data_IF_833929908555
#
_entry.id   IF_833929908555
#
_cell.length_a   1.000
_cell.length_b   1.000
_cell.length_c   1.000
_cell.angle_alpha   90.00
_cell.angle_beta   90.00
_cell.angle_gamma   90.00
#
_symmetry.space_group_name_H-M   'P 1'
#
loop_
_entity.id
_entity.type
_entity.pdbx_description
1 polymer ?
#
# COMPACT_ATOMS: atom_id res chain seq x y z
N UNK A 1 -4.07 -30.34 -23.19
CA UNK A 1 -3.22 -30.26 -22.68
C UNK A 1 -3.90 -29.12 -21.12
N UNK A 2 -4.64 -29.44 -20.60
CA UNK A 2 -5.26 -28.38 -19.99
C UNK A 2 -4.90 -28.50 -18.48
N UNK A 3 -3.81 -27.45 -18.19
CA UNK A 3 -3.20 -27.58 -16.16
C UNK A 3 -3.54 -25.89 -15.83
N UNK A 4 -4.81 -24.97 -17.02
CA UNK A 4 -4.85 -23.67 -16.70
C UNK A 4 -5.60 -23.59 -15.34
N UNK A 5 -6.60 -24.55 -15.89
CA UNK A 5 -7.84 -24.19 -14.48
C UNK A 5 -8.03 -24.13 -13.22
N UNK A 6 -7.34 -25.04 -12.65
CA UNK A 6 -6.87 -25.57 -11.33
C UNK A 6 -5.98 -24.50 -10.77
N UNK A 7 -5.15 -23.65 -11.00
CA UNK A 7 -4.89 -22.45 -10.28
C UNK A 7 -5.07 -21.33 -10.76
N UNK A 8 -5.72 -21.16 -11.71
CA UNK A 8 -6.54 -19.62 -11.45
C UNK A 8 -8.19 -19.85 -10.23
N UNK A 9 -8.60 -20.94 -10.34
CA UNK A 9 -9.86 -21.40 -9.56
C UNK A 9 -9.18 -21.24 -8.53
N UNK A 10 -8.06 -21.76 -7.89
CA UNK A 10 -7.63 -21.71 -6.39
C UNK A 10 -7.29 -20.74 -6.09
N UNK A 11 -6.03 -19.52 -6.41
CA UNK A 11 -6.56 -18.19 -6.64
C UNK A 11 -6.96 -17.20 -6.59
N UNK A 12 -8.20 -17.42 -7.25
CA UNK A 12 -9.63 -16.97 -7.14
C UNK A 12 -10.75 -16.84 -5.80
N UNK A 13 -10.52 -18.28 -5.33
CA UNK A 13 -11.24 -18.40 -4.51
C UNK A 13 -10.41 -18.30 -3.10
N UNK A 14 -9.08 -18.14 -2.90
CA UNK A 14 -7.83 -17.74 -1.50
C UNK A 14 -8.24 -16.15 -2.23
N UNK A 15 -8.90 -15.53 -2.92
CA UNK A 15 -8.81 -13.70 -2.92
C UNK A 15 -10.41 -13.60 -2.52
N UNK A 16 -10.99 -14.36 -2.64
CA UNK A 16 -12.65 -14.11 -2.33
C UNK A 16 -12.63 -14.30 -0.59
N UNK A 17 -11.81 -15.43 -0.35
CA UNK A 17 -11.78 -15.73 1.21
C UNK A 17 -11.34 -14.26 2.16
N UNK A 18 -9.97 -13.87 1.35
CA UNK A 18 -9.64 -12.66 1.74
C UNK A 18 -10.10 -11.26 1.65
N UNK A 19 -11.22 -10.98 1.03
CA UNK A 19 -12.19 -9.49 1.18
C UNK A 19 -13.03 -9.75 2.50
N UNK A 20 -12.59 -8.16 2.87
CA UNK A 20 -12.99 -7.63 3.39
C UNK A 20 -14.82 -6.62 3.49
N UNK A 21 -14.48 -6.66 1.68
CA UNK A 21 -15.78 -5.76 1.06
C UNK A 21 -16.06 -7.00 -0.31
N UNK A 22 -17.04 -6.31 -0.94
CA UNK A 22 -16.93 -6.85 -2.71
C UNK A 22 -18.40 -7.64 -2.64
N UNK A 23 -19.17 -7.96 -3.33
CA UNK A 23 -20.23 -8.80 -3.80
C UNK A 23 -19.50 -9.94 -4.45
N UNK A 24 -19.11 -11.27 -4.79
CA UNK A 24 -19.17 -12.17 -4.93
C UNK A 24 -18.82 -12.52 -6.91
N UNK A 25 -19.63 -11.75 -7.60
CA UNK A 25 -19.95 -12.15 -8.45
C UNK A 25 -19.39 -10.94 -9.06
N UNK A 26 -19.49 -10.06 -8.62
CA UNK A 26 -18.49 -8.66 -8.89
C UNK A 26 -17.02 -9.11 -9.55
N UNK A 27 -16.55 -9.37 -7.75
CA UNK A 27 -15.12 -10.04 -8.00
C UNK A 27 -14.42 -11.38 -8.85
N UNK A 28 -15.87 -12.09 -9.23
CA UNK A 28 -15.39 -13.06 -10.16
C UNK A 28 -15.59 -12.60 -11.49
N UNK A 29 -16.24 -11.62 -12.19
CA UNK A 29 -16.11 -11.14 -13.64
C UNK A 29 -15.07 -10.13 -13.46
N UNK A 30 -14.75 -9.33 -12.21
CA UNK A 30 -13.19 -8.69 -12.42
C UNK A 30 -12.07 -10.08 -12.11
N UNK A 31 -12.04 -10.84 -11.98
CA UNK A 31 -10.96 -11.60 -12.25
C UNK A 31 -10.74 -12.35 -13.57
N UNK A 32 -11.85 -12.59 -14.10
CA UNK A 32 -12.15 -12.85 -15.16
C UNK A 32 -11.22 -11.85 -16.41
N UNK A 33 -11.16 -10.69 -16.29
CA UNK A 33 -10.62 -9.38 -16.93
C UNK A 33 -9.12 -9.56 -16.80
N UNK A 34 -8.18 -10.19 -15.48
CA UNK A 34 -6.91 -10.24 -15.47
C UNK A 34 -6.24 -11.22 -15.87
N UNK A 35 -5.31 -11.51 -16.70
CA UNK A 35 -4.20 -12.59 -16.88
C UNK A 35 -4.04 -13.54 -15.85
N UNK A 36 -3.83 -14.27 -16.42
CA UNK A 36 -3.16 -15.84 -15.14
C UNK A 36 -1.76 -14.97 -14.45
N UNK A 37 -1.06 -14.32 -15.05
CA UNK A 37 0.05 -13.46 -14.29
C UNK A 37 -0.40 -12.52 -13.16
N UNK A 38 -1.40 -11.50 -13.94
CA UNK A 38 -1.91 -10.70 -12.94
C UNK A 38 -2.51 -10.98 -12.00
N UNK A 39 -3.23 -12.26 -11.99
CA UNK A 39 -3.78 -12.62 -11.02
C UNK A 39 -3.23 -13.37 -9.78
N UNK A 40 -2.04 -13.88 -10.30
CA UNK A 40 -0.66 -14.38 -9.63
C UNK A 40 0.10 -13.29 -8.68
N UNK A 41 0.23 -11.77 -9.27
CA UNK A 41 1.02 -11.05 -8.62
C UNK A 41 -0.14 -10.42 -7.69
N UNK A 42 -1.10 -10.03 -8.13
CA UNK A 42 -2.73 -9.52 -7.15
C UNK A 42 -2.20 -10.82 -6.01
N UNK A 43 -2.70 -11.94 -5.86
CA UNK A 43 -2.71 -12.65 -4.74
C UNK A 43 -1.88 -12.68 -4.16
N UNK A 44 -0.69 -12.81 -4.81
CA UNK A 44 0.68 -12.57 -3.54
C UNK A 44 0.92 -11.54 -2.95
N UNK A 45 0.62 -10.35 -3.55
CA UNK A 45 0.01 -9.00 -2.88
C UNK A 45 -0.83 -8.52 -1.59
N UNK A 46 -2.11 -9.50 -1.79
CA UNK A 46 -2.85 -9.79 -1.08
C UNK A 46 -2.61 -10.56 0.11
N UNK A 47 -1.61 -11.77 -0.12
CA UNK A 47 -1.22 -12.65 1.05
C UNK A 47 -0.36 -11.81 1.88
N UNK A 48 0.61 -11.31 0.97
CA UNK A 48 1.66 -10.90 2.10
C UNK A 48 1.42 -9.43 2.45
N UNK A 49 0.34 -8.60 2.67
CA UNK A 49 -0.19 -7.59 2.88
C UNK A 49 0.49 -6.08 2.28
N UNK A 50 1.31 -6.52 1.08
CA UNK A 50 2.03 -5.38 0.66
C UNK A 50 4.06 -5.83 1.02
N UNK A 51 4.05 -6.60 2.08
CA UNK A 51 5.18 -7.13 2.40
C UNK A 51 6.41 -7.31 1.76
N UNK A 52 6.28 -7.96 0.08
CA UNK A 52 6.61 -8.11 -1.03
C UNK A 52 6.83 -6.85 -1.76
N UNK A 53 7.79 -6.48 -2.36
CA UNK A 53 7.65 -5.46 -3.55
C UNK A 53 6.56 -6.21 -4.99
N UNK A 54 5.78 -6.62 -4.52
CA UNK A 54 4.49 -6.81 -5.81
C UNK A 54 4.45 -5.69 -6.67
N UNK A 55 4.48 -6.73 -7.80
CA UNK A 55 4.47 -5.62 -9.50
C UNK A 55 2.90 -5.23 -9.67
N UNK A 56 3.21 -4.34 -10.32
CA UNK A 56 1.95 -3.59 -11.04
C UNK A 56 1.42 -4.38 -11.68
N UNK A 57 -0.41 -4.41 -10.88
CA UNK A 57 -1.32 -5.22 -11.89
C UNK A 57 -2.23 -4.43 -12.64
N UNK A 58 -1.99 -3.99 -13.70
CA UNK A 58 -1.81 -3.08 -14.86
C UNK A 58 -3.44 -3.59 -15.39
N UNK A 59 -4.67 -2.59 -15.71
CA UNK A 59 -6.11 -2.66 -16.40
C UNK A 59 -6.66 -1.82 -16.79
N UNK A 60 -7.29 -1.65 -17.81
CA UNK A 60 -7.55 -0.59 -18.70
C UNK A 60 -8.21 0.29 -17.13
N UNK A 61 -8.67 1.78 -17.68
CA UNK A 61 -9.33 2.66 -16.38
C UNK A 61 -10.59 2.66 -16.63
N UNK A 62 -10.82 2.00 -17.13
CA UNK A 62 -12.26 1.42 -16.62
C UNK A 62 -12.84 0.78 -15.96
N UNK A 63 -14.54 1.78 -15.24
CA UNK A 63 -14.94 0.89 -13.78
C UNK A 63 -13.79 0.91 -12.55
N UNK A 64 -13.13 1.98 -12.56
CA UNK A 64 -12.01 2.41 -11.33
C UNK A 64 -11.53 0.67 -10.72
N UNK A 65 -10.67 0.10 -11.35
CA UNK A 65 -10.01 -1.05 -10.79
C UNK A 65 -9.49 -1.02 -9.74
N UNK A 66 -8.44 -0.02 -9.75
CA UNK A 66 -8.23 0.35 -8.70
C UNK A 66 -8.84 0.65 -6.87
N UNK A 67 -9.94 1.50 -7.00
CA UNK A 67 -11.08 1.79 -6.19
C UNK A 67 -11.89 0.12 -5.46
N UNK A 68 -12.07 -0.48 -6.27
CA UNK A 68 -12.90 -1.97 -6.18
C UNK A 68 -11.47 -2.99 -5.59
N UNK A 69 -10.33 -2.72 -5.83
CA UNK A 69 -9.19 -3.49 -5.19
C UNK A 69 -8.97 -2.91 -3.67
N UNK A 70 -8.87 -1.70 -3.79
CA UNK A 70 -8.52 -0.91 -2.13
C UNK A 70 -9.46 -1.28 -1.46
N UNK A 71 -11.23 -1.04 -1.94
CA UNK A 71 -11.69 -1.43 -0.85
C UNK A 71 -12.20 -2.95 -0.53
N UNK A 72 -11.57 -3.76 -1.40
CA UNK A 72 -12.18 -5.13 -1.39
C UNK A 72 -11.02 -5.74 0.10
N UNK A 73 -9.36 -5.17 -0.29
CA UNK A 73 -8.67 -5.49 1.12
C UNK A 73 -8.16 -4.76 1.88
N UNK A 74 -8.41 -3.54 1.81
CA UNK A 74 -7.56 -2.53 2.98
C UNK A 74 -8.73 -1.90 2.92
N UNK A 75 -9.56 -0.61 2.34
CA UNK A 75 -10.58 -0.09 3.14
C UNK A 75 -11.73 0.08 3.04
N UNK A 76 -12.84 -0.89 2.85
CA UNK A 76 -14.03 -0.84 2.46
C UNK A 76 -15.04 0.40 2.27
N UNK A 77 -14.37 1.92 2.54
CA UNK A 77 -15.36 2.45 2.40
C UNK A 77 -14.68 3.62 1.70
N UNK A 78 -13.23 3.74 0.98
CA UNK A 78 -12.72 4.39 0.32
C UNK A 78 -13.28 4.46 -0.91
N UNK A 79 -13.02 6.17 -1.34
CA UNK A 79 -13.28 6.46 -2.46
C UNK A 79 -12.51 6.92 -3.58
N UNK A 80 -12.17 7.09 -4.76
CA UNK A 80 -11.33 7.79 -5.40
C UNK A 80 -10.83 8.84 -5.53
N UNK A 81 -11.68 9.66 -4.98
CA UNK A 81 -10.93 11.06 -4.56
C UNK A 81 -9.91 11.14 -3.36
N UNK A 82 -10.22 9.85 -2.64
CA UNK A 82 -9.60 9.82 -1.25
C UNK A 82 -8.58 8.93 -1.13
N UNK A 83 -7.80 8.61 -2.01
CA UNK A 83 -6.69 7.48 -2.79
C UNK A 83 -5.52 8.33 -3.31
N UNK A 84 -4.26 7.89 -3.25
CA UNK A 84 -3.17 8.77 -4.30
C UNK A 84 -2.48 7.29 -4.65
N UNK A 85 -1.69 7.56 -5.42
CA UNK A 85 -0.72 6.16 -5.96
C UNK A 85 0.90 6.14 -5.28
N UNK A 86 0.78 5.57 -4.54
CA UNK A 86 2.72 5.27 -3.97
C UNK A 86 3.66 6.09 -4.70
N UNK A 87 5.03 6.24 -4.78
CA UNK A 87 6.28 6.20 -5.72
C UNK A 87 6.59 5.32 -5.71
N UNK A 88 6.79 4.00 -5.73
CA UNK A 88 7.14 2.16 -5.50
C UNK A 88 6.51 2.11 -6.97
N UNK A 89 5.07 2.58 -7.45
CA UNK A 89 4.33 2.27 -8.56
C UNK A 89 5.27 2.85 -10.11
N UNK A 90 5.63 2.10 -10.66
CA UNK A 90 5.79 2.41 -12.08
C UNK A 90 4.69 2.87 -12.80
N UNK A 91 3.51 2.90 -12.80
CA UNK A 91 2.57 3.20 -13.45
C UNK A 91 2.35 4.87 -13.68
N UNK A 92 2.93 5.45 -13.23
CA UNK A 92 1.96 6.63 -13.00
C UNK A 92 2.41 7.58 -14.31
N UNK A 93 2.81 7.02 -15.28
CA UNK A 93 3.16 7.79 -16.71
C UNK A 93 1.65 6.81 -18.05
N UNK A 94 1.27 5.60 -17.12
CA UNK A 94 0.13 5.15 -18.41
C UNK A 94 -1.16 5.76 -18.48
N UNK A 95 -1.61 6.42 -19.31
CA UNK A 95 -2.40 7.68 -19.45
C UNK A 95 -3.76 5.93 -20.03
N UNK A 96 -3.43 4.59 -20.63
CA UNK A 96 -4.60 3.93 -20.87
C UNK A 96 -4.76 2.91 -19.75
N UNK A 97 -3.72 2.62 -18.93
CA UNK A 97 -3.57 1.34 -18.06
C UNK A 97 -3.49 2.31 -16.89
N UNK A 98 -4.05 1.48 -15.53
CA UNK A 98 -3.97 1.91 -14.02
C UNK A 98 -3.62 0.57 -13.33
N UNK A 99 -2.33 0.98 -12.06
CA UNK A 99 -2.23 -0.04 -11.03
C UNK A 99 -3.40 -0.39 -10.55
N UNK A 100 -3.81 -1.77 -10.36
CA UNK A 100 -5.32 -1.97 -9.57
C UNK A 100 -4.80 -2.58 -8.11
N UNK A 101 -3.44 -3.13 -7.96
CA UNK A 101 -3.10 -3.79 -6.85
C UNK A 101 -3.03 -2.33 -5.50
N UNK A 102 -3.69 -3.10 -4.57
CA UNK A 102 -4.37 -2.02 -3.71
C UNK A 102 -2.81 -1.87 -2.53
N UNK A 103 -1.68 -2.43 -2.46
CA UNK A 103 -0.55 -1.64 -1.55
C UNK A 103 0.31 -0.41 -2.59
N UNK A 104 -0.24 -0.57 -3.47
CA UNK A 104 0.12 0.56 -4.49
C UNK A 104 -0.40 1.76 -4.03
N UNK A 105 -1.37 1.80 -3.33
CA UNK A 105 -1.81 3.30 -3.01
C UNK A 105 -2.23 3.84 -0.98
N UNK A 106 -2.01 4.89 -1.28
CA UNK A 106 -2.49 5.27 -0.07
C UNK A 106 -3.68 6.36 0.13
N UNK A 107 -4.21 5.61 1.53
CA UNK A 107 -5.98 6.53 1.84
C UNK A 107 -5.40 8.09 2.07
N UNK A 108 -6.07 9.00 1.59
CA UNK A 108 -5.84 10.26 2.11
C UNK A 108 -6.70 10.36 3.42
N UNK A 109 -6.58 11.42 4.33
CA UNK A 109 -7.62 11.18 5.45
C UNK A 109 -8.20 12.51 5.07
N UNK A 110 -9.70 12.69 5.94
CA UNK A 110 -10.46 13.81 5.41
C UNK A 110 -9.70 15.33 6.33
N UNK A 111 -9.38 16.40 5.84
CA UNK A 111 -8.79 17.26 6.59
C UNK A 111 -7.67 17.29 6.26
N UNK A 112 -6.89 16.62 5.68
CA UNK A 112 -5.06 16.79 5.34
C UNK A 112 -5.05 17.63 3.90
N UNK A 113 -5.53 18.36 3.51
CA UNK A 113 -5.11 19.49 2.60
C UNK A 113 -4.03 19.63 2.38
N UNK A 114 -3.26 18.43 2.14
CA UNK A 114 -1.41 18.68 1.55
C UNK A 114 -1.25 18.85 0.35
N UNK A 115 -2.62 18.86 -0.20
CA UNK A 115 -2.56 19.39 -2.42
C UNK A 115 -2.03 20.53 -2.40
N UNK A 116 -1.66 21.25 -1.71
CA UNK A 116 -0.84 22.85 -1.91
C UNK A 116 0.84 22.85 -1.52
N UNK A 117 1.14 21.21 -0.89
CA UNK A 117 2.32 21.48 0.02
C UNK A 117 3.60 20.35 -0.26
N UNK A 118 3.25 19.20 -0.81
CA UNK A 118 3.83 17.79 -1.38
C UNK A 118 4.72 18.59 -2.79
N UNK A 119 4.00 19.41 -3.61
CA UNK A 119 5.22 19.55 -4.87
C UNK A 119 6.35 20.60 -4.83
N UNK A 120 6.65 20.39 -3.12
CA UNK A 120 8.00 21.09 -3.07
C UNK A 120 9.13 19.99 -2.59
N UNK A 121 8.59 18.44 -2.53
CA UNK A 121 9.45 17.47 -1.93
C UNK A 121 10.36 16.85 -3.28
N UNK A 122 10.02 17.51 -4.25
CA UNK A 122 11.05 16.91 -5.74
C UNK A 122 12.59 16.90 -5.32
N UNK A 123 13.02 17.79 -4.19
CA UNK A 123 14.19 18.40 -3.61
C UNK A 123 14.78 17.38 -2.67
N UNK A 124 14.04 16.59 -1.76
CA UNK A 124 14.41 15.87 -0.75
C UNK A 124 15.33 14.50 -1.68
N UNK A 125 16.45 14.35 -1.16
CA UNK A 125 17.14 13.05 -1.21
C UNK A 125 17.09 11.75 -0.26
N UNK A 126 15.44 11.27 -0.38
CA UNK A 126 15.26 10.33 0.57
C UNK A 126 16.15 9.19 0.37
N UNK A 127 16.82 9.05 1.25
CA UNK A 127 18.21 7.91 1.35
C UNK A 127 17.38 6.55 1.31
N UNK A 128 17.95 5.99 0.77
CA UNK A 128 17.14 4.20 0.50
C UNK A 128 16.47 3.60 1.79
N UNK A 129 17.39 4.29 3.00
CA UNK A 129 17.11 3.37 4.01
C UNK A 129 15.38 3.93 4.71
N UNK A 130 15.44 4.89 4.82
CA UNK A 130 13.88 5.84 4.73
C UNK A 130 12.90 5.45 4.28
N UNK A 131 12.68 4.81 3.05
CA UNK A 131 11.91 4.16 1.97
C UNK A 131 11.32 2.63 3.27
N UNK A 132 11.92 2.21 3.42
CA UNK A 132 11.56 1.13 4.10
C UNK A 132 11.07 1.37 5.24
N UNK A 133 10.73 2.79 5.89
CA UNK A 133 9.82 3.03 7.24
C UNK A 133 8.48 3.14 6.87
N UNK A 134 8.42 3.34 5.30
CA UNK A 134 6.71 4.35 5.36
C UNK A 134 6.04 2.69 4.72
N UNK A 135 6.48 1.65 4.76
CA UNK A 135 5.81 0.63 4.15
C UNK A 135 5.83 -0.47 5.15
N UNK A 136 5.48 -0.23 6.48
CA UNK A 136 5.38 -1.00 7.54
C UNK A 136 3.63 -0.90 7.53
N UNK A 137 2.35 -1.79 7.29
CA UNK A 137 1.41 -1.88 8.20
C UNK A 137 1.31 -1.73 9.50
N UNK A 138 0.21 -0.49 10.14
CA UNK A 138 -0.63 -0.15 11.44
C UNK A 138 0.15 0.44 12.36
N UNK A 139 1.40 1.16 12.23
CA UNK A 139 1.51 2.16 13.48
C UNK A 139 2.95 3.35 12.79
N UNK A 140 2.80 3.39 11.67
CA UNK A 140 3.76 4.56 11.28
C UNK A 140 2.32 5.64 10.64
N UNK A 141 1.43 5.77 11.37
CA UNK A 141 0.80 7.27 11.23
C UNK A 141 1.31 8.25 11.76
N UNK A 142 2.14 8.47 12.82
CA UNK A 142 2.65 9.59 14.20
C UNK A 142 4.01 10.50 13.55
N UNK A 143 4.31 10.45 12.36
CA UNK A 143 5.98 10.72 11.78
C UNK A 143 5.61 12.16 10.94
N UNK A 144 4.87 12.27 10.56
CA UNK A 144 4.73 13.62 9.22
C UNK A 144 3.76 14.20 9.91
N UNK A 145 4.06 14.65 11.43
CA UNK A 145 2.67 15.83 12.15
C UNK A 145 3.82 17.14 12.46
N UNK A 146 5.65 16.79 13.22
CA UNK A 146 5.81 17.96 13.61
C UNK A 146 6.78 18.54 12.49
N UNK A 147 6.34 19.61 12.34
CA UNK A 147 7.76 20.58 11.78
C UNK A 147 8.05 21.26 12.93
N UNK A 148 9.36 20.55 13.63
CA UNK A 148 10.15 21.49 14.52
C UNK A 148 11.26 20.79 14.12
N UNK A 149 11.59 22.00 13.86
CA UNK A 149 12.96 22.76 13.28
C UNK A 149 13.99 21.87 14.64
N UNK A 150 14.84 21.17 14.57
CA UNK A 150 16.39 20.89 15.43
C UNK A 150 15.34 20.10 16.70
N UNK A 151 15.39 18.91 16.32
CA UNK A 151 15.31 18.05 17.45
C UNK A 151 16.50 16.69 17.31
N UNK A 152 17.22 16.86 18.86
CA UNK A 152 18.43 16.55 18.64
C UNK A 152 18.35 15.01 18.55
N UNK A 153 19.52 14.36 17.67
CA UNK A 153 19.83 13.02 17.51
C UNK A 153 19.70 12.01 18.60
N UNK A 154 19.62 12.25 19.73
CA UNK A 154 19.76 11.55 21.60
C UNK A 154 18.25 10.87 22.06
N UNK A 155 17.42 11.93 21.93
CA UNK A 155 16.27 11.75 22.52
C UNK A 155 15.55 10.11 22.21
N UNK A 156 15.76 9.76 20.71
CA UNK A 156 15.14 8.61 19.71
C UNK A 156 15.48 7.09 20.39
N UNK A 157 16.54 7.28 21.24
CA UNK A 157 17.06 6.31 21.71
C UNK A 157 16.82 5.49 22.94
N UNK A 158 15.99 6.19 23.90
CA UNK A 158 15.96 5.68 25.13
C UNK A 158 14.55 5.22 25.51
N UNK A 159 13.71 5.74 24.41
CA UNK A 159 12.38 5.14 24.11
C UNK A 159 11.93 3.85 23.74
N UNK A 160 13.22 3.19 22.65
CA UNK A 160 13.22 1.81 22.36
C UNK A 160 13.70 0.41 23.22
N UNK A 161 14.52 1.28 23.93
CA UNK A 161 15.45 -0.07 24.81
C UNK A 161 14.48 0.11 26.44
N UNK A 162 13.38 -0.93 26.65
CA UNK A 162 13.08 -1.03 28.09
C UNK A 162 14.75 -1.35 29.07
N UNK A 163 14.86 -0.73 29.64
CA UNK A 163 16.12 -0.86 29.92
C UNK A 163 16.03 -0.12 31.31
N UNK A 164 15.86 -0.69 32.78
CA UNK A 164 15.87 -0.08 33.72
C UNK A 164 16.65 1.05 34.40
N UNK A 165 16.00 2.30 34.61
CA UNK A 165 16.98 4.05 34.44
C UNK A 165 17.17 3.37 36.42
N UNK A 166 18.82 2.37 36.42
CA UNK A 166 19.37 2.12 37.53
C UNK A 166 20.80 1.64 37.95
N UNK A 167 21.44 2.01 36.35
CA UNK A 167 22.67 1.56 35.77
C UNK A 167 23.71 2.84 35.66
N UNK A 168 22.92 4.31 35.30
CA UNK A 168 23.80 5.36 35.08
C UNK A 168 23.92 6.47 36.19
N UNK A 169 24.67 5.70 37.31
CA UNK A 169 25.91 6.74 38.51
C UNK A 169 26.57 5.96 38.60
N UNK A 170 27.88 5.92 38.04
CA UNK A 170 29.26 6.00 37.89
C UNK A 170 30.25 4.98 37.03
N UNK A 171 30.67 6.65 36.04
CA UNK A 171 31.45 6.50 35.76
C UNK A 171 31.62 7.84 34.82
#
# INVERSE_FOLDING_TARGET
MIKFSNKRTKLTKDLLKTKKRGDVKELEAFFKKLKDNQLEMLHLAVQTEGKDLASCVLLPKDNDPHVLCCQTWRWPNVQNVNIRRLPVCKSASDTIYICCNPYHWSRLLPGTSLVGRVARLSSIKVDSSFLFLFIRPQTVLTACYDGISTVNRLELLSSMTGVDDSFIRTM
#
